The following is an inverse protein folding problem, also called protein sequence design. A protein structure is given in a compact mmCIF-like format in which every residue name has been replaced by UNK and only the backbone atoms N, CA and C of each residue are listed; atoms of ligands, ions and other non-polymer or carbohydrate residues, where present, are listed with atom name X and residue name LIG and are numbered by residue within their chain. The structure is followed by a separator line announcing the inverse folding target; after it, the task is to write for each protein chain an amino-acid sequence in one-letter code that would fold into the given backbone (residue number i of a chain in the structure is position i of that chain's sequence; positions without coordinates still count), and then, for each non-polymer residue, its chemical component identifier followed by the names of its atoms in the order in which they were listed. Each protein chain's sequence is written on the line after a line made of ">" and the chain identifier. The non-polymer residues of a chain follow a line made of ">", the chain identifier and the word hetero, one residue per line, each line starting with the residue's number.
data_IF_168797017377
#
_entry.id   IF_168797017377
#
_cell.length_a   1.000
_cell.length_b   1.000
_cell.length_c   1.000
_cell.angle_alpha   90.00
_cell.angle_beta   90.00
_cell.angle_gamma   90.00
#
_symmetry.space_group_name_H-M   'P 1'
#
loop_
_entity.id
_entity.type
_entity.pdbx_description
1 polymer ?
#
# COMPACT_ATOMS: atom_id res chain seq x y z
N UNK A 1 5.23 -5.99 -2.33
CA UNK A 1 6.03 -5.38 -1.68
C UNK A 1 6.41 -4.19 -2.43
N UNK A 2 5.65 -3.34 -2.16
CA UNK A 2 6.20 -1.82 -3.13
C UNK A 2 7.29 -1.29 -2.16
N UNK A 3 8.24 -0.62 -2.92
CA UNK A 3 9.03 0.54 -1.96
C UNK A 3 8.46 1.95 -2.68
N UNK A 4 8.39 2.63 -1.33
CA UNK A 4 8.44 4.29 -1.39
C UNK A 4 9.43 4.74 -1.76
N UNK A 5 10.09 5.70 -2.30
CA UNK A 5 11.36 6.37 -3.08
C UNK A 5 10.74 7.96 -2.96
N UNK A 6 11.31 8.34 -1.65
CA UNK A 6 11.57 9.45 -1.37
C UNK A 6 12.99 10.07 -0.17
N UNK A 7 13.75 9.79 -1.54
CA UNK A 7 14.95 9.54 -0.68
C UNK A 7 15.84 8.62 -0.22
N UNK A 8 14.81 7.69 0.40
CA UNK A 8 14.96 6.31 0.48
C UNK A 8 14.52 5.34 0.32
N UNK A 9 14.44 4.61 -0.27
CA UNK A 9 14.01 3.15 -0.76
C UNK A 9 13.58 2.00 0.32
N UNK A 10 12.63 2.46 1.20
CA UNK A 10 12.13 2.01 2.02
C UNK A 10 10.49 0.87 1.67
N UNK A 11 10.84 -0.76 2.05
CA UNK A 11 10.17 -1.33 1.41
C UNK A 11 8.83 -1.32 2.54
N UNK A 12 7.39 -1.09 1.16
CA UNK A 12 5.80 -1.06 2.41
C UNK A 12 5.26 -2.23 2.52
N UNK A 13 4.97 -2.86 3.42
CA UNK A 13 3.40 -3.63 2.81
C UNK A 13 2.30 -2.78 2.60
N UNK A 14 2.12 -3.58 1.78
CA UNK A 14 0.88 -2.65 0.52
C UNK A 14 -0.07 -3.24 0.18
N UNK A 15 -1.57 -2.79 0.65
CA UNK A 15 -2.76 -3.60 -0.14
C UNK A 15 -2.77 -2.61 -1.08
N UNK A 16 -3.07 -3.62 -2.38
CA UNK A 16 -3.63 -2.43 -3.80
C UNK A 16 -5.26 -3.38 -3.62
N UNK A 17 -6.20 -2.25 -3.57
CA UNK A 17 -7.10 -2.23 -3.43
C UNK A 17 -8.11 -1.47 -5.05
N UNK A 18 -8.64 -2.38 -5.63
CA UNK A 18 -9.67 -2.08 -6.73
C UNK A 18 -11.32 -1.56 -6.18
N UNK A 19 -11.73 -1.77 -4.64
CA UNK A 19 -12.39 -1.57 -3.94
C UNK A 19 -12.65 0.48 -3.57
N UNK A 20 -10.93 1.01 -3.37
CA UNK A 20 -11.21 2.23 -2.76
C UNK A 20 -11.01 3.00 -4.17
N UNK A 21 -11.29 4.09 -3.63
CA UNK A 21 -10.94 5.51 -4.56
C UNK A 21 -10.13 6.61 -4.28
N UNK A 22 -9.05 6.14 -2.75
CA UNK A 22 -8.36 6.83 -2.28
C UNK A 22 -7.17 6.42 -1.61
N UNK A 23 -5.44 6.79 -2.20
CA UNK A 23 -4.47 5.79 -1.47
C UNK A 23 -4.68 6.22 -0.17
N UNK A 24 -4.34 5.55 0.73
CA UNK A 24 -4.21 5.80 2.13
C UNK A 24 -2.53 5.46 2.74
N UNK A 25 -2.34 6.41 3.23
CA UNK A 25 -0.74 6.29 4.22
C UNK A 25 -1.07 6.07 5.84
N UNK A 26 -0.31 4.88 6.41
CA UNK A 26 -0.46 4.98 7.75
C UNK A 26 0.36 5.90 8.18
N UNK A 27 -0.65 6.78 9.70
CA UNK A 27 0.54 8.01 10.07
C UNK A 27 1.64 7.51 10.76
N UNK A 28 2.06 6.35 11.22
CA UNK A 28 3.21 6.17 11.80
C UNK A 28 4.27 5.55 10.93
N UNK A 29 3.81 5.26 9.72
CA UNK A 29 4.77 5.37 8.65
C UNK A 29 5.05 6.30 7.85
N UNK A 30 4.14 7.27 8.16
CA UNK A 30 4.21 8.43 7.55
C UNK A 30 5.62 9.28 8.33
N UNK A 31 5.43 9.07 10.02
CA UNK A 31 6.33 9.60 10.82
C UNK A 31 7.38 8.81 10.37
N UNK A 32 7.77 7.59 10.41
CA UNK A 32 8.97 7.03 10.21
C UNK A 32 9.81 7.54 8.67
N UNK A 33 8.81 8.14 7.64
CA UNK A 33 9.79 8.24 7.00
C UNK A 33 9.90 9.86 6.95
N UNK A 34 9.64 10.50 7.84
CA UNK A 34 9.69 12.20 7.89
C UNK A 34 9.54 12.78 6.62
N UNK A 35 8.17 12.46 6.00
CA UNK A 35 7.96 12.83 4.89
C UNK A 35 6.62 14.45 4.75
N UNK A 36 6.89 15.47 4.33
CA UNK A 36 6.79 16.90 3.83
C UNK A 36 4.97 16.43 4.00
N UNK A 37 4.30 16.63 4.99
CA UNK A 37 2.55 16.63 5.03
C UNK A 37 2.07 17.40 4.17
N UNK A 38 1.09 17.72 3.56
CA UNK A 38 0.16 18.79 3.01
C UNK A 38 -1.05 19.02 3.90
N UNK A 39 -1.27 19.90 3.96
CA UNK A 39 -2.93 20.18 4.76
C UNK A 39 -3.88 19.96 3.21
N UNK A 40 -4.68 19.17 4.03
CA UNK A 40 -5.88 18.82 3.32
C UNK A 40 -6.98 18.83 4.31
N UNK A 41 -8.20 19.12 3.69
CA UNK A 41 -9.44 18.75 4.30
C UNK A 41 -10.57 17.81 3.41
N UNK A 42 -10.22 16.69 3.73
CA UNK A 42 -11.39 15.44 3.23
C UNK A 42 -12.22 14.53 3.91
N UNK A 43 -13.29 13.98 3.68
CA UNK A 43 -13.93 12.87 4.48
C UNK A 43 -13.62 11.79 3.65
N UNK A 44 -13.29 10.81 3.98
CA UNK A 44 -13.50 9.22 3.78
C UNK A 44 -14.42 8.51 4.18
N UNK A 45 -15.45 7.86 3.68
CA UNK A 45 -16.51 7.37 3.87
C UNK A 45 -16.05 5.88 3.43
N UNK A 46 -16.28 5.00 5.26
CA UNK A 46 -16.21 3.49 4.67
C UNK A 46 -17.75 2.57 4.94
N UNK A 47 -17.55 1.11 4.80
CA UNK A 47 -18.83 0.30 4.95
C UNK A 47 -19.25 0.97 6.28
N UNK A 48 -20.59 1.13 6.37
CA UNK A 48 -21.71 1.08 7.70
C UNK A 48 -21.34 3.00 8.02
N UNK A 49 -21.51 4.01 6.47
CA UNK A 49 -21.46 5.08 6.74
C UNK A 49 -20.31 5.57 7.77
N UNK A 50 -19.26 4.68 8.33
CA UNK A 50 -18.36 5.80 8.92
C UNK A 50 -17.73 6.60 8.35
N UNK A 51 -17.48 7.67 8.59
CA UNK A 51 -16.51 8.75 8.29
C UNK A 51 -15.18 9.30 8.75
N UNK A 52 -13.97 9.42 7.70
CA UNK A 52 -12.75 10.08 8.58
C UNK A 52 -12.67 11.00 8.17
N UNK A 53 -12.41 12.15 9.18
CA UNK A 53 -12.23 13.48 8.66
C UNK A 53 -10.06 13.52 8.14
N UNK A 54 -9.69 13.48 6.61
CA UNK A 54 -8.22 13.45 6.50
C UNK A 54 -7.91 14.83 6.67
N UNK A 55 -6.91 15.35 7.64
CA UNK A 55 -6.25 16.55 7.75
C UNK A 55 -5.07 16.67 6.76
N UNK A 56 -4.21 15.30 6.21
CA UNK A 56 -3.27 15.38 5.95
C UNK A 56 -2.95 15.00 4.69
N UNK A 57 -2.09 14.65 3.65
CA UNK A 57 -1.86 13.76 2.88
C UNK A 57 -0.45 14.20 2.51
N UNK A 58 0.31 13.54 1.64
CA UNK A 58 1.72 12.91 1.10
C UNK A 58 1.85 12.33 0.33
N UNK A 59 2.55 13.40 -1.06
CA UNK A 59 3.09 13.03 -2.25
C UNK A 59 4.04 12.00 -2.15
N UNK A 60 4.45 10.89 -2.50
CA UNK A 60 5.44 10.03 -2.87
C UNK A 60 5.02 9.33 -4.10
N UNK A 61 6.53 8.62 -3.94
CA UNK A 61 6.62 8.11 -5.47
C UNK A 61 6.53 6.12 -5.06
N UNK A 62 5.82 5.57 -5.43
CA UNK A 62 6.01 4.03 -5.29
C UNK A 62 6.74 3.39 -6.36
N UNK A 63 7.95 2.37 -6.00
CA UNK A 63 8.13 1.46 -7.52
C UNK A 63 8.02 -0.08 -6.83
N UNK A 64 7.81 -0.95 -7.90
CA UNK A 64 8.28 -2.12 -7.77
C UNK A 64 9.88 -2.62 -6.94
N UNK A 65 10.00 -3.72 -6.92
CA UNK A 65 10.79 -4.32 -6.63
C UNK A 65 12.07 -3.88 -7.41
N UNK A 66 12.30 -3.94 -8.44
CA UNK A 66 13.34 -4.27 -9.56
C UNK A 66 13.23 -2.77 -9.41
N UNK A 67 12.26 -1.36 -9.62
CA UNK A 67 12.31 -0.54 -9.68
C UNK A 67 11.65 -0.10 -11.30
N UNK A 68 11.22 -0.95 -12.13
CA UNK A 68 10.94 -1.01 -13.39
C UNK A 68 9.81 -0.02 -13.48
N UNK A 69 8.85 -0.01 -12.93
CA UNK A 69 7.46 0.33 -12.50
C UNK A 69 7.89 1.58 -11.30
N UNK A 70 7.35 2.66 -11.88
CA UNK A 70 7.14 4.03 -10.40
C UNK A 70 5.97 4.42 -10.84
N UNK A 71 5.59 5.27 -9.60
CA UNK A 71 4.36 5.77 -10.11
C UNK A 71 3.85 7.20 -8.52
N UNK A 72 4.21 7.95 -9.29
CA UNK A 72 3.98 8.87 -8.15
C UNK A 72 2.45 8.99 -7.70
N UNK A 73 2.37 8.86 -6.41
CA UNK A 73 1.22 8.84 -5.60
C UNK A 73 0.74 9.97 -4.55
N UNK A 74 -0.70 10.45 -4.35
CA UNK A 74 -0.94 11.42 -3.00
C UNK A 74 -1.47 10.12 -2.25
N UNK A 75 -0.97 10.23 -1.32
CA UNK A 75 -1.44 9.44 -0.37
C UNK A 75 -2.02 9.91 0.76
N UNK A 76 -3.46 9.74 1.05
CA UNK A 76 -3.78 10.22 2.68
C UNK A 76 -3.90 9.81 3.96
N UNK A 77 -3.72 10.42 4.70
CA UNK A 77 -2.82 10.09 6.02
C UNK A 77 -3.66 9.83 7.37
N UNK A 78 -4.05 8.79 7.60
CA UNK A 78 -5.21 7.98 8.41
C UNK A 78 -3.89 7.20 9.77
N UNK A 79 -4.52 7.54 10.75
CA UNK A 79 -4.29 7.03 12.02
C UNK A 79 -3.97 5.04 11.81
N UNK A 80 -4.84 4.64 10.95
CA UNK A 80 -5.04 3.15 10.87
C UNK A 80 -5.89 2.57 9.43
N UNK A 81 -5.23 2.00 8.65
CA UNK A 81 -6.24 2.01 7.44
C UNK A 81 -6.84 0.12 8.09
N UNK A 82 -6.56 -1.01 8.23
CA UNK A 82 -7.21 -2.13 8.15
C UNK A 82 -6.45 -2.45 9.94
N UNK A 83 -7.56 -4.08 10.10
CA UNK A 83 -6.56 -4.81 10.97
C UNK A 83 -5.34 -5.72 10.33
N UNK A 84 -4.96 -6.60 10.90
CA UNK A 84 -3.76 -7.50 10.45
C UNK A 84 -4.70 -8.32 9.34
N UNK A 85 -3.58 -8.36 7.93
CA UNK A 85 -3.83 -8.93 7.15
C UNK A 85 -2.69 -9.89 7.28
N UNK A 86 -3.36 -11.34 7.02
CA UNK A 86 -4.07 -11.67 7.00
C UNK A 86 -4.87 -11.44 8.49
N UNK A 87 -6.04 -12.33 9.07
CA UNK A 87 -6.20 -11.89 10.64
C UNK A 87 -5.50 -13.07 11.04
N UNK A 88 -5.23 -14.07 10.75
CA UNK A 88 -4.73 -14.87 11.63
C UNK A 88 -3.35 -15.38 10.46
N UNK A 89 -2.65 -15.79 10.86
CA UNK A 89 -1.12 -16.50 10.29
C UNK A 89 -1.43 -17.72 9.54
N UNK A 90 -0.90 -18.41 8.74
CA UNK A 90 -1.50 -19.66 8.36
C UNK A 90 -0.24 -20.17 7.98
N UNK A 91 0.27 -21.88 7.81
CA UNK A 91 1.16 -22.36 7.14
C UNK A 91 1.10 -22.36 5.77
N UNK A 92 2.54 -22.30 4.89
CA UNK A 92 2.47 -22.43 3.85
C UNK A 92 3.70 -23.43 3.08
N UNK A 93 4.10 -24.33 3.89
CA UNK A 93 4.97 -25.28 4.01
C UNK A 93 4.78 -26.35 2.90
N UNK A 94 3.32 -26.60 2.61
CA UNK A 94 3.09 -27.44 1.72
C UNK A 94 2.57 -26.89 0.25
N UNK A 95 2.57 -25.66 0.54
CA UNK A 95 2.54 -24.73 -1.36
C UNK A 95 4.23 -24.64 -1.96
N UNK A 96 3.84 -25.62 -3.21
CA UNK A 96 4.81 -25.00 -3.58
C UNK A 96 4.35 -23.98 -4.75
N UNK A 97 5.62 -22.75 -4.70
CA UNK A 97 5.30 -21.98 -5.61
C UNK A 97 5.80 -22.27 -7.12
N UNK A 98 5.83 -22.12 -8.57
CA UNK A 98 6.64 -22.51 -9.53
C UNK A 98 7.68 -21.44 -9.13
N UNK A 99 8.94 -22.06 -9.94
CA UNK A 99 10.25 -21.05 -9.48
C UNK A 99 10.31 -20.11 -10.41
N UNK A 100 9.39 -19.70 -11.23
CA UNK A 100 9.42 -18.11 -11.78
C UNK A 100 8.19 -17.37 -11.29
N UNK A 101 7.62 -17.89 -10.16
CA UNK A 101 6.61 -16.44 -9.35
C UNK A 101 7.40 -16.05 -8.11
N UNK A 102 8.21 -14.77 -8.29
CA UNK A 102 8.36 -13.95 -6.83
C UNK A 102 7.42 -13.42 -6.29
N UNK A 103 7.14 -13.51 -5.14
CA UNK A 103 6.22 -13.46 -4.15
C UNK A 103 6.30 -11.68 -3.82
N UNK A 104 5.60 -11.00 -4.57
CA UNK A 104 5.50 -9.44 -3.96
C UNK A 104 5.68 -9.13 -2.57
N UNK A 105 5.23 -10.10 -2.05
CA UNK A 105 5.04 -9.93 -0.11
C UNK A 105 5.24 -11.77 0.18
N UNK A 106 6.77 -11.52 0.64
CA UNK A 106 7.22 -13.23 0.93
C UNK A 106 6.83 -13.40 1.82
N UNK A 107 5.51 -12.83 3.14
CA UNK A 107 5.25 -12.85 4.26
C UNK A 107 3.87 -12.85 4.34
N UNK A 108 3.16 -12.76 3.04
CA UNK A 108 1.64 -12.51 2.57
C UNK A 108 1.15 -13.44 3.76
N UNK A 109 1.47 -14.63 4.25
CA UNK A 109 0.93 -15.37 5.33
C UNK A 109 1.03 -15.55 6.37
N UNK A 110 2.02 -14.46 6.85
CA UNK A 110 2.13 -13.89 8.39
C UNK A 110 1.09 -12.56 8.69
N UNK A 111 0.29 -13.04 9.87
CA UNK A 111 -0.67 -11.66 10.01
C UNK A 111 -0.06 -10.49 10.51
N UNK A 112 0.38 -9.14 9.58
CA UNK A 112 0.74 -8.27 10.04
C UNK A 112 0.17 -6.83 10.05
N UNK A 113 0.14 -5.94 10.68
CA UNK A 113 -0.52 -4.76 9.54
C UNK A 113 -0.13 -4.20 8.41
N UNK A 114 -0.61 -3.54 7.57
CA UNK A 114 -0.16 -2.98 6.08
C UNK A 114 -0.04 -1.07 6.51
N UNK A 115 1.01 -0.95 6.03
CA UNK A 115 1.71 0.26 5.93
C UNK A 115 0.54 1.36 4.74
N UNK A 116 0.09 0.66 3.99
CA UNK A 116 -0.85 1.88 3.01
C UNK A 116 -1.51 1.18 2.26
N UNK A 117 -2.63 1.88 1.38
CA UNK A 117 -3.38 0.80 0.71
C UNK A 117 -3.24 1.62 -0.38
N UNK A 118 -3.59 1.35 -2.21
CA UNK A 118 -3.61 2.03 -3.23
C UNK A 118 -5.14 1.46 -3.53
N UNK A 119 -5.04 2.91 -3.87
CA UNK A 119 -6.43 2.91 -4.64
C UNK A 119 -6.67 2.49 -5.97
N UNK A 120 -7.81 2.29 -6.92
CA UNK A 120 -8.48 1.49 -7.87
C UNK A 120 -7.34 2.24 -9.42
N UNK A 121 -7.49 3.32 -9.54
CA UNK A 121 -6.37 3.75 -10.36
C UNK A 121 -4.84 3.21 -10.39
N UNK A 122 -4.55 3.22 -9.28
CA UNK A 122 -3.11 2.81 -8.91
C UNK A 122 -2.75 0.88 -9.23
N UNK A 123 -4.36 0.48 -8.70
CA UNK A 123 -4.06 -0.99 -8.83
C UNK A 123 -4.03 -1.16 -10.30
N UNK A 124 -5.34 -0.60 -11.11
CA UNK A 124 -5.32 -0.95 -12.22
C UNK A 124 -4.23 -0.97 -13.37
N UNK A 125 -3.17 0.43 -12.83
CA UNK A 125 -2.02 0.67 -13.93
C UNK A 125 -0.77 -0.34 -13.00
N UNK A 126 -0.93 -0.77 -12.28
CA UNK A 126 -0.23 -2.32 -12.07
C UNK A 126 -0.19 -3.60 -12.88
N UNK A 127 -1.49 -3.81 -12.93
CA UNK A 127 -2.18 -5.08 -13.17
C UNK A 127 -1.56 -4.63 -14.96
N UNK A 128 -1.79 -3.17 -15.63
CA UNK A 128 -1.53 -3.28 -17.45
C UNK A 128 0.00 -3.31 -17.77
N UNK A 129 1.54 -2.69 -16.50
CA UNK A 129 2.34 -3.03 -16.38
C UNK A 129 2.72 -4.84 -16.24
N UNK A 130 2.09 -5.57 -16.14
CA UNK A 130 2.13 -7.19 -15.84
C UNK A 130 2.26 -7.88 -17.42
N UNK A 131 1.83 -6.82 -18.45
CA UNK A 131 2.14 -7.58 -19.99
C UNK A 131 2.60 -6.80 -21.10
N UNK A 132 3.64 -6.19 -20.87
CA UNK A 132 4.07 -5.53 -22.55
C UNK A 132 5.45 -6.49 -23.00
N UNK A 133 5.23 -7.85 -23.11
CA UNK A 133 6.24 -8.46 -24.23
C UNK A 133 5.08 -9.72 -25.32
#
# INVERSE_FOLDING_TARGET
>A
MLKILLGKKVPLRVLADSGSQVSLLRLSTADFLNLRKLKTDMSVSGLGGSNVNIKSKIKGVISNGSGSYKRVVDFHVVPKISNMIPVNSFDISHIVFPSNVHLADPTFNTSNSIDALLSADIFFDILKDVNTN
#
